data_IF_624500085469
#
_entry.id   IF_624500085469
#
_cell.length_a   1.000
_cell.length_b   1.000
_cell.length_c   1.000
_cell.angle_alpha   90.00
_cell.angle_beta   90.00
_cell.angle_gamma   90.00
#
_symmetry.space_group_name_H-M   'P 1'
#
loop_
_entity.id
_entity.type
_entity.pdbx_description
1 polymer ?
#
# COMPACT_ATOMS: atom_id res chain seq x y z
N UNK A 1 16.50 -8.44 -0.57
CA UNK A 1 17.28 -8.38 -0.53
C UNK A 1 18.77 -7.89 -1.27
N UNK A 2 18.79 -7.97 -2.53
CA UNK A 2 19.15 -7.53 -4.00
C UNK A 2 19.34 -5.54 -4.00
N UNK A 3 17.75 -5.59 -3.95
CA UNK A 3 17.02 -4.50 -3.93
C UNK A 3 17.72 -3.25 -3.16
N UNK A 4 17.41 -4.08 -1.66
CA UNK A 4 17.64 -3.32 -0.71
C UNK A 4 19.12 -2.97 -0.43
N UNK A 5 20.48 -4.16 -0.46
CA UNK A 5 21.52 -4.06 -1.21
C UNK A 5 22.34 -2.64 -2.10
N UNK A 6 21.37 -2.69 -3.12
CA UNK A 6 21.59 -1.08 -4.12
C UNK A 6 21.11 -0.27 -4.18
N UNK A 7 19.93 -0.35 -3.12
CA UNK A 7 19.55 1.07 -2.51
C UNK A 7 20.77 1.83 -1.48
N UNK A 8 21.30 0.80 -0.55
CA UNK A 8 22.49 1.03 0.50
C UNK A 8 22.90 1.09 -0.69
N UNK A 9 24.03 0.55 -1.40
CA UNK A 9 25.05 0.51 -2.29
C UNK A 9 24.85 0.04 -3.53
N UNK A 10 24.67 1.35 -4.45
CA UNK A 10 24.74 1.15 -5.48
C UNK A 10 25.59 0.80 -6.59
N UNK A 11 26.59 -0.07 -6.38
CA UNK A 11 27.55 -0.57 -6.94
C UNK A 11 27.93 -1.70 -6.49
N UNK A 12 27.33 -2.76 -5.85
CA UNK A 12 27.72 -3.74 -5.03
C UNK A 12 27.55 -5.16 -6.03
N UNK A 13 27.18 -4.90 -7.53
CA UNK A 13 27.57 -5.88 -8.50
C UNK A 13 28.34 -5.03 -9.64
N UNK A 14 29.29 -4.46 -9.21
CA UNK A 14 30.40 -4.10 -10.51
C UNK A 14 29.35 -3.63 -11.74
N UNK A 15 28.05 -2.89 -12.24
CA UNK A 15 27.29 -2.55 -12.93
C UNK A 15 25.99 -1.84 -11.94
N UNK A 16 25.97 -0.49 -12.93
CA UNK A 16 24.55 0.15 -12.14
C UNK A 16 23.23 -0.24 -12.63
N UNK A 17 22.95 -1.16 -11.96
CA UNK A 17 21.20 -1.42 -11.76
C UNK A 17 20.53 -0.70 -11.26
N UNK A 18 19.59 -0.21 -11.67
CA UNK A 18 18.24 0.71 -11.03
C UNK A 18 17.54 -0.39 -10.07
N UNK A 19 17.37 -0.17 -8.48
CA UNK A 19 16.30 -1.13 -7.99
C UNK A 19 15.18 -1.22 -8.67
N UNK A 20 14.73 -0.47 -9.25
CA UNK A 20 13.28 -0.46 -9.99
C UNK A 20 13.31 -1.42 -11.19
N UNK A 21 14.78 -1.75 -11.68
CA UNK A 21 14.53 -3.05 -12.65
C UNK A 21 14.71 -3.95 -12.02
N UNK A 22 15.59 -4.48 -10.51
CA UNK A 22 15.30 -5.67 -10.53
C UNK A 22 13.83 -6.01 -9.58
N UNK A 23 13.18 -5.03 -9.40
CA UNK A 23 11.81 -4.89 -8.96
C UNK A 23 11.40 -5.34 -10.07
N UNK A 24 11.11 -4.86 -11.15
CA UNK A 24 10.40 -5.27 -12.63
C UNK A 24 10.38 -6.41 -12.95
N UNK A 25 11.77 -7.06 -13.29
CA UNK A 25 12.43 -8.57 -13.16
C UNK A 25 12.07 -9.33 -12.25
N UNK A 26 11.99 -8.94 -10.87
CA UNK A 26 11.49 -9.84 -9.78
C UNK A 26 10.01 -9.84 -10.04
N UNK A 27 9.36 -9.26 -10.45
CA UNK A 27 7.46 -9.25 -10.83
C UNK A 27 7.62 -9.77 -12.02
N UNK A 28 8.04 -9.87 -13.15
CA UNK A 28 8.39 -10.46 -14.26
C UNK A 28 8.54 -11.92 -14.06
N UNK A 29 9.57 -12.80 -13.62
CA UNK A 29 9.51 -13.98 -13.15
C UNK A 29 8.37 -14.31 -12.31
N UNK A 30 8.23 -13.69 -11.51
CA UNK A 30 6.66 -13.96 -10.59
C UNK A 30 5.71 -14.24 -11.46
N UNK A 31 5.48 -13.59 -12.29
CA UNK A 31 4.36 -13.33 -13.22
C UNK A 31 4.55 -14.66 -13.85
N UNK A 32 5.27 -15.04 -14.07
CA UNK A 32 5.62 -16.34 -15.86
C UNK A 32 5.20 -17.22 -14.65
N UNK A 33 5.93 -17.33 -13.56
CA UNK A 33 5.86 -18.58 -12.64
C UNK A 33 4.44 -18.74 -12.42
N UNK A 34 3.03 -17.63 -12.42
CA UNK A 34 2.22 -17.80 -11.49
C UNK A 34 1.60 -18.28 -12.72
N UNK A 35 1.78 -18.09 -14.25
CA UNK A 35 0.85 -18.94 -15.50
C UNK A 35 1.27 -19.97 -15.86
N UNK A 36 2.47 -20.21 -15.51
CA UNK A 36 2.34 -21.60 -15.38
C UNK A 36 1.54 -22.68 -14.22
N UNK A 37 2.08 -22.52 -12.89
CA UNK A 37 0.95 -22.67 -11.71
C UNK A 37 -0.50 -22.73 -11.99
N UNK A 38 -1.04 -21.66 -12.76
CA UNK A 38 -2.46 -21.59 -13.42
C UNK A 38 -2.88 -23.07 -14.35
N UNK A 39 -1.69 -23.06 -15.21
CA UNK A 39 -1.89 -24.69 -15.92
C UNK A 39 -1.96 -25.65 -15.11
N UNK A 40 -1.79 -25.72 -13.74
CA UNK A 40 -1.26 -27.07 -13.29
C UNK A 40 -3.05 -27.52 -11.87
N UNK A 41 -3.67 -27.88 -12.01
CA UNK A 41 -4.85 -28.15 -11.57
C UNK A 41 -4.55 -28.52 -9.58
N UNK A 42 -3.65 -28.41 -9.46
CA UNK A 42 -3.12 -28.86 -8.23
C UNK A 42 -1.68 -27.83 -7.60
N UNK A 43 -1.66 -26.93 -8.16
CA UNK A 43 0.22 -26.66 -7.85
C UNK A 43 -0.30 -24.93 -6.48
N UNK A 44 -1.17 -24.73 -6.43
CA UNK A 44 -1.45 -23.08 -5.95
C UNK A 44 -1.74 -23.60 -3.81
N UNK A 45 -2.25 -24.94 -3.78
CA UNK A 45 -2.29 -25.33 -2.35
C UNK A 45 -0.97 -25.28 -1.70
N UNK A 46 0.70 -25.78 -2.24
CA UNK A 46 1.70 -26.52 -2.15
C UNK A 46 2.75 -25.34 -2.04
N UNK A 47 2.34 -23.69 -3.02
CA UNK A 47 3.62 -22.73 -2.46
C UNK A 47 3.33 -22.09 -1.87
N UNK A 48 3.31 -21.65 -0.77
CA UNK A 48 3.18 -20.78 0.50
C UNK A 48 3.76 -19.85 0.36
N UNK A 49 5.18 -19.91 -0.19
CA UNK A 49 6.01 -19.12 -0.58
C UNK A 49 5.55 -17.87 -1.57
N UNK A 50 5.04 -18.74 -2.86
CA UNK A 50 4.41 -17.92 -3.60
C UNK A 50 3.68 -17.06 -3.56
N UNK A 51 2.61 -17.69 -2.67
CA UNK A 51 1.69 -16.94 -1.86
C UNK A 51 2.07 -15.35 -0.95
N UNK A 52 2.90 -16.15 -0.44
CA UNK A 52 3.79 -14.76 0.36
C UNK A 52 3.92 -13.25 -1.03
N UNK A 53 5.18 -14.05 -1.29
CA UNK A 53 5.70 -13.22 -2.15
C UNK A 53 4.38 -12.40 -2.88
N UNK A 54 3.31 -13.15 -3.75
CA UNK A 54 2.49 -12.36 -4.61
C UNK A 54 1.83 -11.27 -3.33
N UNK A 55 1.14 -11.78 -2.43
CA UNK A 55 0.73 -10.70 -1.34
C UNK A 55 1.61 -9.50 -1.09
N UNK A 56 3.06 -9.73 -1.17
CA UNK A 56 4.15 -8.63 -1.02
C UNK A 56 3.99 -7.40 -2.10
N UNK A 57 4.12 -8.34 -3.59
CA UNK A 57 4.20 -7.41 -4.70
C UNK A 57 2.96 -6.54 -5.04
N UNK A 58 1.82 -7.57 -4.70
CA UNK A 58 0.51 -6.69 -4.76
C UNK A 58 0.63 -5.61 -3.82
N UNK A 59 0.61 -5.54 -2.46
CA UNK A 59 0.63 -4.68 -1.36
C UNK A 59 1.87 -3.52 -2.38
N UNK A 60 3.44 -3.92 -2.76
CA UNK A 60 4.12 -2.75 -3.65
C UNK A 60 3.31 -2.10 -4.57
N UNK A 61 2.81 -2.88 -5.48
CA UNK A 61 2.26 -2.19 -6.85
C UNK A 61 0.93 -1.47 -6.60
N UNK A 62 0.07 -1.43 -5.44
CA UNK A 62 -1.10 -0.43 -4.95
C UNK A 62 -0.36 0.39 -4.53
N UNK A 63 0.27 0.41 -3.14
CA UNK A 63 1.40 1.68 -2.49
C UNK A 63 1.96 2.70 -3.46
N UNK A 64 2.68 1.98 -4.41
CA UNK A 64 3.47 2.34 -5.75
C UNK A 64 2.56 3.50 -6.53
N UNK A 65 1.46 3.08 -7.01
CA UNK A 65 0.59 3.60 -7.80
C UNK A 65 -0.34 4.99 -6.88
N UNK A 66 -0.32 4.58 -5.56
CA UNK A 66 -1.08 5.08 -4.63
C UNK A 66 0.08 6.36 -4.40
N UNK A 67 1.40 6.23 -4.45
CA UNK A 67 2.19 7.14 -4.33
C UNK A 67 2.47 7.92 -5.31
N UNK A 68 2.00 7.76 -6.77
CA UNK A 68 2.39 8.59 -7.93
C UNK A 68 3.25 8.01 -8.99
N UNK A 69 3.45 6.58 -8.71
CA UNK A 69 4.53 6.20 -9.67
C UNK A 69 3.94 6.10 -10.99
N UNK A 70 4.72 6.90 -11.98
CA UNK A 70 4.40 6.51 -13.43
C UNK A 70 4.95 5.14 -13.93
N UNK A 71 3.95 4.66 -14.54
CA UNK A 71 4.55 3.40 -15.47
C UNK A 71 4.90 3.12 -16.10
N UNK A 72 5.80 2.43 -16.61
CA UNK A 72 6.25 1.94 -17.64
C UNK A 72 5.08 1.62 -18.49
N UNK A 73 5.04 1.76 -20.19
CA UNK A 73 3.83 2.30 -20.66
C UNK A 73 3.51 0.60 -20.93
N UNK A 74 4.36 -0.93 -20.96
CA UNK A 74 4.38 -2.40 -21.15
C UNK A 74 3.96 -3.02 -19.96
N UNK A 75 3.36 -2.52 -18.68
CA UNK A 75 3.86 -3.30 -17.33
C UNK A 75 2.27 -3.08 -17.37
N UNK A 76 1.27 -4.38 -17.17
CA UNK A 76 0.15 -4.60 -16.92
C UNK A 76 0.07 -4.96 -15.14
N UNK A 77 0.22 -3.75 -14.09
CA UNK A 77 0.14 -3.69 -12.64
C UNK A 77 -0.65 -4.33 -11.94
N UNK A 78 -1.72 -4.97 -12.51
CA UNK A 78 -3.51 -5.02 -11.99
C UNK A 78 -3.86 -6.17 -12.03
N UNK A 79 -3.05 -7.49 -12.83
CA UNK A 79 -3.49 -8.73 -13.12
C UNK A 79 -3.15 -9.30 -12.14
N UNK A 80 -1.89 -8.93 -11.64
CA UNK A 80 -1.32 -9.44 -10.12
C UNK A 80 -2.07 -9.61 -8.93
N UNK A 81 -2.96 -8.81 -8.52
CA UNK A 81 -3.99 -8.70 -7.85
C UNK A 81 -5.11 -9.90 -8.20
N UNK A 82 -5.92 -9.93 -9.46
CA UNK A 82 -6.85 -10.45 -10.12
C UNK A 82 -6.64 -11.98 -9.35
N UNK A 83 -5.04 -12.20 -9.34
CA UNK A 83 -4.97 -13.63 -8.49
C UNK A 83 -5.73 -13.87 -6.86
N UNK A 84 -5.19 -12.76 -6.40
CA UNK A 84 -5.58 -13.28 -4.96
C UNK A 84 -7.16 -12.89 -4.52
N UNK A 85 -7.71 -12.52 -5.78
CA UNK A 85 -9.24 -12.39 -6.05
C UNK A 85 -9.84 -13.95 -6.75
N UNK A 86 -8.97 -14.96 -6.61
CA UNK A 86 -9.78 -16.01 -7.40
C UNK A 86 -9.87 -17.17 -6.06
N UNK A 87 -9.10 -16.54 -4.63
CA UNK A 87 -9.06 -17.17 -3.74
C UNK A 87 -10.12 -17.17 -2.95
N UNK A 88 -11.37 -15.99 -3.61
CA UNK A 88 -12.39 -15.50 -2.75
C UNK A 88 -13.52 -16.34 -1.86
N UNK A 89 -12.30 -17.06 -0.73
CA UNK A 89 -13.58 -17.76 0.07
C UNK A 89 -13.77 -16.94 1.40
N UNK A 90 -14.14 -17.14 2.21
CA UNK A 90 -14.51 -16.63 3.41
C UNK A 90 -13.54 -15.49 4.06
N UNK A 91 -12.36 -15.82 3.73
CA UNK A 91 -11.18 -14.73 4.61
C UNK A 91 -11.01 -13.18 4.23
N UNK A 92 -11.93 -12.66 3.11
CA UNK A 92 -12.23 -11.47 2.60
C UNK A 92 -11.51 -10.06 3.30
N UNK A 93 -12.08 -10.90 5.11
CA UNK A 93 -11.68 -10.05 5.78
C UNK A 93 -10.84 -10.20 7.26
N UNK A 94 -9.98 -10.83 6.10
CA UNK A 94 -8.85 -11.59 7.18
C UNK A 94 -7.71 -10.40 6.82
N UNK A 95 -7.33 -9.55 8.30
CA UNK A 95 -5.97 -9.39 7.77
C UNK A 95 -4.63 -10.46 7.68
N UNK A 96 -4.37 -9.52 6.37
CA UNK A 96 -3.24 -10.26 5.71
C UNK A 96 -1.81 -9.69 6.56
N UNK A 97 -1.16 -10.76 7.16
CA UNK A 97 0.07 -10.35 8.07
C UNK A 97 1.48 -10.42 7.34
N UNK A 98 0.99 -9.50 5.92
CA UNK A 98 2.31 -9.04 5.37
C UNK A 98 1.90 -7.24 5.20
N UNK A 99 0.05 -6.91 4.53
CA UNK A 99 -0.20 -5.54 4.63
C UNK A 99 -0.57 -4.97 4.77
N UNK A 100 -1.00 -5.46 6.23
CA UNK A 100 -1.55 -5.43 8.07
C UNK A 100 -2.99 -4.74 7.99
N UNK A 101 -3.75 -4.98 6.22
CA UNK A 101 -5.15 -4.48 6.41
C UNK A 101 -6.04 -5.77 5.38
N UNK A 102 -6.93 -6.12 5.62
CA UNK A 102 -8.00 -6.98 4.89
C UNK A 102 -7.95 -7.25 3.51
N UNK A 103 -7.99 -8.21 3.36
CA UNK A 103 -7.37 -8.20 1.63
C UNK A 103 -8.81 -7.33 0.89
N UNK A 104 -10.08 -7.72 1.29
CA UNK A 104 -11.10 -6.89 1.02
C UNK A 104 -10.88 -4.97 0.47
N UNK A 105 -9.75 -5.16 1.57
CA UNK A 105 -9.06 -3.30 1.60
C UNK A 105 -8.10 -3.37 0.49
N UNK A 106 -7.36 -4.24 0.16
CA UNK A 106 -6.20 -4.03 -0.74
C UNK A 106 -7.15 -4.14 -2.22
N UNK A 107 -8.14 -4.82 -2.44
CA UNK A 107 -8.85 -5.25 -3.47
C UNK A 107 -9.65 -3.32 -3.70
N UNK A 108 -10.17 -3.15 -2.75
CA UNK A 108 -10.43 -1.46 -2.94
C UNK A 108 -9.40 -0.65 -3.34
N UNK A 109 -8.06 -0.41 -2.10
CA UNK A 109 -7.51 0.11 -2.58
C UNK A 109 -7.08 0.12 -4.07
N UNK A 110 -6.49 -0.93 -4.80
CA UNK A 110 -6.02 -0.95 -5.77
C UNK A 110 -6.94 -0.29 -7.20
N UNK A 111 -8.08 -0.39 -6.50
CA UNK A 111 -9.39 -0.35 -7.56
C UNK A 111 -9.45 1.35 -7.52
N UNK A 112 -9.05 2.04 -6.33
CA UNK A 112 -8.70 3.33 -6.22
C UNK A 112 -7.59 3.91 -7.20
N UNK A 113 -6.21 3.03 -6.77
CA UNK A 113 -5.04 3.56 -7.56
C UNK A 113 -5.39 3.28 -9.21
N UNK A 114 -6.05 2.65 -9.86
CA UNK A 114 -6.53 2.61 -10.84
C UNK A 114 -6.90 3.82 -11.76
N UNK A 115 -8.41 4.38 -10.72
CA UNK A 115 -9.01 5.15 -11.16
C UNK A 115 -8.24 6.79 -11.12
N UNK A 116 -7.23 6.81 -10.04
CA UNK A 116 -6.60 7.74 -9.37
C UNK A 116 -5.24 7.90 -10.85
N UNK A 117 -4.50 6.82 -11.28
CA UNK A 117 -3.91 6.98 -12.17
C UNK A 117 -4.55 7.61 -13.40
N UNK A 118 -6.21 7.02 -13.96
CA UNK A 118 -6.51 7.03 -15.37
C UNK A 118 -6.70 8.99 -15.25
N UNK A 119 -7.22 8.94 -14.13
CA UNK A 119 -7.48 10.66 -13.81
C UNK A 119 -5.78 11.74 -13.73
N UNK A 120 -5.38 11.46 -13.04
CA UNK A 120 -3.78 11.75 -12.98
C UNK A 120 -3.42 11.87 -14.62
N UNK A 121 -3.52 11.01 -15.86
CA UNK A 121 -3.13 10.67 -17.24
C UNK A 121 -3.86 11.67 -17.96
N UNK A 122 -5.17 11.89 -17.32
CA UNK A 122 -6.25 13.00 -17.83
C UNK A 122 -5.83 14.33 -17.52
N UNK A 123 -5.34 14.66 -16.64
CA UNK A 123 -4.77 15.76 -15.54
C UNK A 123 -3.35 16.33 -16.35
N UNK A 124 -2.39 15.48 -16.14
CA UNK A 124 -1.46 15.98 -16.99
C UNK A 124 -1.15 15.85 -18.08
N UNK A 125 -1.87 14.80 -19.22
CA UNK A 125 -1.69 15.63 -20.74
C UNK A 125 -2.22 16.53 -21.32
N UNK A 126 -3.59 17.01 -20.50
CA UNK A 126 -4.10 18.14 -20.94
C UNK A 126 -2.95 19.59 -20.64
N UNK A 127 -2.91 19.62 -22.30
CA UNK A 127 -2.03 20.52 -22.82
C UNK A 127 -1.93 22.16 -22.22
N UNK A 128 -2.43 22.74 -21.19
CA UNK A 128 -3.16 23.73 -20.78
C UNK A 128 -2.19 24.32 -20.12
N UNK A 129 -0.81 25.00 -19.59
CA UNK A 129 -0.25 25.61 -18.59
C UNK A 129 -1.08 26.16 -17.51
N UNK A 130 -2.23 26.25 -17.39
CA UNK A 130 -3.15 26.27 -16.33
C UNK A 130 -4.08 25.10 -16.11
N UNK A 131 -4.59 23.82 -15.83
CA UNK A 131 -5.45 23.54 -15.93
C UNK A 131 -7.03 24.51 -15.77
N UNK A 132 -8.25 24.93 -16.29
CA UNK A 132 -9.23 25.33 -15.33
C UNK A 132 -9.61 23.63 -14.61
N UNK A 133 -9.42 23.89 -13.13
CA UNK A 133 -10.04 22.97 -12.14
C UNK A 133 -10.67 21.45 -13.03
N UNK A 134 -9.45 20.72 -13.38
CA UNK A 134 -10.00 19.51 -13.93
C UNK A 134 -10.84 18.94 -13.23
N UNK A 135 -12.28 18.35 -13.91
CA UNK A 135 -13.40 17.60 -13.06
C UNK A 135 -13.50 16.26 -14.08
N UNK A 136 -13.60 15.44 -13.27
CA UNK A 136 -13.67 13.78 -13.44
C UNK A 136 -15.14 13.50 -14.24
N UNK A 137 -14.88 13.01 -15.55
CA UNK A 137 -16.13 12.38 -15.99
C UNK A 137 -17.56 11.93 -15.44
N UNK A 138 -18.63 11.87 -16.28
CA UNK A 138 -19.30 11.47 -14.93
C UNK A 138 -19.31 9.60 -14.70
N UNK A 139 -18.50 9.15 -16.23
CA UNK A 139 -18.82 7.75 -15.63
C UNK A 139 -17.02 7.33 -14.70
N UNK A 140 -16.42 8.36 -14.50
CA UNK A 140 -15.11 8.34 -13.19
C UNK A 140 -15.89 8.73 -11.78
N UNK A 141 -17.07 9.73 -11.85
CA UNK A 141 -17.91 10.20 -10.85
C UNK A 141 -18.65 8.88 -10.11
N UNK A 142 -19.48 8.33 -11.25
CA UNK A 142 -19.93 6.80 -10.87
C UNK A 142 -19.24 5.57 -10.47
N UNK A 143 -17.75 5.47 -10.98
CA UNK A 143 -17.23 4.52 -10.47
C UNK A 143 -16.40 4.89 -9.58
N UNK A 144 -16.31 5.70 -9.00
CA UNK A 144 -16.12 6.52 -7.62
C UNK A 144 -16.75 6.34 -6.43
N UNK A 145 -18.07 6.73 -6.74
CA UNK A 145 -19.15 6.35 -5.89
C UNK A 145 -19.64 4.85 -5.64
N UNK A 146 -19.22 4.24 -6.20
CA UNK A 146 -19.32 2.42 -6.19
C UNK A 146 -18.19 2.30 -5.57
N UNK A 147 -16.93 2.59 -5.32
CA UNK A 147 -15.69 1.91 -4.66
C UNK A 147 -15.88 2.71 -3.79
N UNK A 148 -16.03 3.82 -3.19
CA UNK A 148 -16.29 4.52 -1.69
C UNK A 148 -17.24 4.07 -0.98
N UNK A 149 -18.69 3.26 -1.90
CA UNK A 149 -19.44 2.60 -1.08
C UNK A 149 -18.86 1.48 -0.58
N UNK A 150 -18.41 0.51 -1.59
CA UNK A 150 -17.98 -0.87 -1.06
C UNK A 150 -16.55 -0.58 0.13
N UNK A 151 -15.93 0.26 -0.05
CA UNK A 151 -14.61 0.74 0.59
C UNK A 151 -15.49 0.62 2.35
N UNK A 152 -16.68 1.79 2.91
CA UNK A 152 -17.60 2.10 3.51
C UNK A 152 -18.00 1.06 4.04
N UNK A 153 -18.44 -0.23 3.17
CA UNK A 153 -19.31 -1.67 3.94
C UNK A 153 -17.96 -2.33 3.88
N UNK A 154 -17.14 -2.34 3.62
CA UNK A 154 -15.78 -2.83 4.01
C UNK A 154 -15.48 -2.67 5.45
N UNK A 155 -15.58 -1.50 6.02
CA UNK A 155 -14.69 -1.02 7.09
C UNK A 155 -16.37 -1.75 8.46
N UNK A 156 -16.92 -1.40 7.61
CA UNK A 156 -18.28 -2.02 8.65
C UNK A 156 -18.13 -3.63 8.86
N UNK A 157 -17.10 -4.54 8.24
CA UNK A 157 -16.86 -5.76 8.60
C UNK A 157 -15.85 -6.07 9.00
N UNK A 158 -16.07 -7.31 10.18
CA UNK A 158 -15.20 -7.95 11.10
C UNK A 158 -13.81 -7.70 10.64
N UNK A 159 -12.86 -7.25 11.58
CA UNK A 159 -11.65 -7.66 11.19
C UNK A 159 -10.80 -8.79 11.71
N UNK A 160 -10.81 -9.64 11.13
CA UNK A 160 -10.13 -10.79 11.71
C UNK A 160 -8.85 -10.71 11.45
N UNK A 161 -8.15 -11.69 12.61
CA UNK A 161 -7.03 -11.66 12.63
C UNK A 161 -6.52 -12.92 11.01
N UNK A 162 -5.40 -12.83 10.75
CA UNK A 162 -4.96 -13.48 10.24
C UNK A 162 -4.69 -15.27 10.77
N UNK A 163 -5.08 -16.18 9.52
CA UNK A 163 -5.35 -17.80 10.49
C UNK A 163 -3.80 -18.03 10.74
N UNK A 164 -2.97 -17.34 10.52
CA UNK A 164 -1.30 -18.06 11.13
C UNK A 164 -1.07 -17.66 12.26
N UNK A 165 -1.86 -16.43 12.96
CA UNK A 165 -1.94 -16.21 14.15
C UNK A 165 -2.63 -16.96 15.05
N UNK A 166 -2.33 -17.91 16.15
CA UNK A 166 -2.98 -18.68 17.20
C UNK A 166 -3.45 -17.87 18.27
N UNK A 167 -2.69 -16.63 18.60
CA UNK A 167 -2.78 -15.91 19.91
C UNK A 167 -2.51 -14.18 19.78
N UNK A 168 -3.59 -13.61 19.50
CA UNK A 168 -3.49 -12.00 19.44
C UNK A 168 -4.01 -11.54 20.83
N UNK A 169 -2.48 -10.82 21.24
CA UNK A 169 -3.32 -9.70 22.58
C UNK A 169 -3.91 -8.88 22.33
N UNK A 170 -5.02 -8.07 23.52
CA UNK A 170 -6.31 -7.86 22.99
C UNK A 170 -5.86 -6.39 22.37
N UNK A 171 -4.51 -5.64 22.79
CA UNK A 171 -4.19 -4.58 22.68
C UNK A 171 -3.55 -4.52 21.18
N UNK A 172 -2.73 -5.49 21.09
CA UNK A 172 -2.17 -5.90 19.58
C UNK A 172 -3.17 -6.06 18.29
N UNK A 173 -4.39 -6.65 18.64
CA UNK A 173 -5.49 -6.85 18.31
C UNK A 173 -6.26 -5.45 17.77
N UNK A 174 -6.25 -4.84 18.64
CA UNK A 174 -6.63 -3.36 18.13
C UNK A 174 -6.03 -2.58 16.92
N UNK A 175 -5.03 -2.40 17.87
CA UNK A 175 -3.84 -1.92 16.87
C UNK A 175 -4.07 -2.49 15.46
N UNK A 176 -3.84 -3.84 15.30
CA UNK A 176 -4.37 -4.00 13.59
C UNK A 176 -5.70 -3.86 13.32
N UNK A 177 -6.84 -3.40 13.88
CA UNK A 177 -8.24 -2.84 13.84
C UNK A 177 -7.94 -1.51 13.12
N UNK A 178 -7.15 -0.92 13.72
CA UNK A 178 -6.83 1.01 13.91
C UNK A 178 -5.99 1.47 12.42
N UNK A 179 -4.98 0.02 12.01
CA UNK A 179 -4.34 0.20 11.14
C UNK A 179 -5.36 0.10 9.82
N UNK A 180 -5.95 -1.27 9.98
CA UNK A 180 -6.87 -1.79 8.84
C UNK A 180 -7.98 -0.29 8.68
N UNK A 181 -8.36 0.20 9.65
CA UNK A 181 -9.21 1.71 9.93
C UNK A 181 -8.57 2.78 8.49
N UNK A 182 -7.45 2.85 9.06
CA UNK A 182 -6.42 4.30 8.91
C UNK A 182 -6.03 3.51 7.18
N UNK A 183 -5.96 2.46 6.71
CA UNK A 183 -5.69 2.20 5.58
C UNK A 183 -7.08 2.31 4.27
N UNK A 184 -8.46 1.89 4.81
CA UNK A 184 -9.67 2.30 4.33
C UNK A 184 -9.50 3.58 4.08
N UNK A 185 -9.26 4.66 4.83
CA UNK A 185 -9.06 6.25 5.30
C UNK A 185 -8.21 6.98 4.44
N UNK A 186 -7.03 6.21 4.37
CA UNK A 186 -6.03 6.73 3.39
C UNK A 186 -6.65 6.84 1.59
N UNK A 187 -7.13 5.31 1.04
CA UNK A 187 -7.86 4.99 0.41
C UNK A 187 -8.56 5.93 0.03
N UNK A 188 -9.87 6.61 1.16
CA UNK A 188 -10.66 7.85 0.59
C UNK A 188 -9.97 8.55 0.13
N UNK A 189 -9.12 9.46 1.07
CA UNK A 189 -8.55 10.52 0.63
C UNK A 189 -7.87 10.62 -0.83
N UNK A 190 -6.68 9.52 -1.81
CA UNK A 190 -6.92 9.28 -2.64
C UNK A 190 -8.01 9.57 -3.77
N UNK A 191 -9.38 8.83 -3.21
CA UNK A 191 -10.67 8.61 -4.12
C UNK A 191 -11.00 10.21 -4.19
N UNK A 192 -10.95 11.00 -2.85
CA UNK A 192 -11.59 12.84 -2.68
C UNK A 192 -10.69 13.21 -3.93
N UNK A 193 -9.34 13.39 -3.66
CA UNK A 193 -8.13 13.93 -3.86
C UNK A 193 -8.18 14.02 -5.47
N UNK A 194 -8.26 12.52 -6.16
CA UNK A 194 -7.05 11.85 -7.17
C UNK A 194 -8.21 11.54 -8.20
N UNK A 195 -9.01 11.40 -7.71
CA UNK A 195 -10.26 10.84 -8.41
C UNK A 195 -11.06 11.72 -8.91
N UNK A 196 -11.48 12.22 -7.57
CA UNK A 196 -13.17 13.67 -7.16
C UNK A 196 -12.24 14.82 -7.73
N UNK A 197 -11.17 15.28 -7.62
CA UNK A 197 -10.59 16.75 -7.42
C UNK A 197 -11.15 17.51 -6.94
N UNK A 198 -11.22 16.97 -5.48
CA UNK A 198 -11.54 17.70 -4.27
C UNK A 198 -10.21 18.76 -3.81
N UNK A 199 -10.28 19.90 -3.29
CA UNK A 199 -8.92 20.47 -2.90
C UNK A 199 -8.83 19.71 -1.76
N UNK A 200 -7.66 19.90 -0.68
CA UNK A 200 -6.85 19.34 0.52
C UNK A 200 -8.11 19.91 1.43
N UNK A 201 -8.27 21.35 1.29
CA UNK A 201 -8.63 21.62 2.47
C UNK A 201 -10.60 21.53 2.09
N UNK A 202 -11.14 20.74 1.44
CA UNK A 202 -12.32 19.99 1.19
C UNK A 202 -12.68 19.55 2.79
N UNK A 203 -13.82 19.74 3.39
CA UNK A 203 -14.32 19.08 4.54
C UNK A 203 -14.01 17.59 4.17
N UNK A 204 -14.54 16.92 3.50
CA UNK A 204 -14.14 15.24 3.02
C UNK A 204 -12.87 14.79 2.85
N UNK A 205 -11.99 15.45 2.69
CA UNK A 205 -10.65 15.03 2.83
C UNK A 205 -9.68 15.63 4.45
N UNK A 206 -10.38 16.95 4.83
CA UNK A 206 -9.74 17.21 6.39
C UNK A 206 -10.53 16.52 7.45
N UNK A 207 -11.95 15.61 7.27
CA UNK A 207 -12.24 14.82 8.37
C UNK A 207 -11.92 13.48 8.03
N UNK A 208 -11.54 13.12 6.99
CA UNK A 208 -10.38 11.74 6.75
C UNK A 208 -8.81 11.94 7.49
N UNK A 209 -8.69 13.14 7.47
CA UNK A 209 -7.04 13.20 7.68
C UNK A 209 -7.14 13.26 9.84
N UNK A 210 -8.05 13.96 10.23
CA UNK A 210 -8.52 13.60 11.39
C UNK A 210 -8.78 12.08 12.14
N UNK A 211 -9.12 11.66 11.18
CA UNK A 211 -9.39 10.31 11.38
C UNK A 211 -7.97 9.36 11.27
N UNK A 212 -7.43 9.59 10.41
CA UNK A 212 -5.76 8.70 10.62
C UNK A 212 -5.34 8.85 11.44
N UNK A 213 -5.46 10.55 12.17
CA UNK A 213 -4.19 10.98 12.94
C UNK A 213 -5.22 10.41 14.31
N UNK A 214 -6.05 10.70 14.46
CA UNK A 214 -6.94 9.54 15.78
C UNK A 214 -6.16 7.87 15.75
N UNK A 215 -6.46 7.52 14.76
CA UNK A 215 -6.11 6.27 14.41
C UNK A 215 -4.90 6.14 15.25
N UNK A 216 -3.38 6.89 14.67
CA UNK A 216 -2.22 7.18 14.92
C UNK A 216 -2.06 7.21 16.45
N UNK A 217 -2.53 8.33 16.96
CA UNK A 217 -2.84 9.09 18.14
C UNK A 217 -2.90 7.38 19.38
N UNK A 218 -3.85 6.28 18.97
CA UNK A 218 -4.31 5.12 19.82
C UNK A 218 -3.24 4.16 19.09
N UNK A 219 -1.86 4.18 18.49
CA UNK A 219 -1.52 3.39 18.35
C UNK A 219 -0.02 3.89 19.33
N UNK A 220 0.31 2.55 19.58
CA UNK A 220 1.97 3.16 20.44
C UNK A 220 2.78 3.06 19.63
N UNK A 221 3.60 4.24 20.29
CA UNK A 221 4.98 4.72 19.44
C UNK A 221 6.00 3.32 19.57
N UNK A 222 6.91 3.82 18.57
CA UNK A 222 8.04 2.69 18.39
C UNK A 222 7.41 1.12 18.12
N UNK A 223 6.36 0.67 18.37
CA UNK A 223 5.64 -0.77 18.22
C UNK A 223 5.65 -1.11 16.51
N UNK A 224 5.60 -2.28 16.23
CA UNK A 224 5.27 -3.13 15.47
C UNK A 224 4.52 -2.07 14.22
N UNK A 225 3.15 -1.97 14.28
CA UNK A 225 2.36 -1.77 14.07
C UNK A 225 2.57 -0.10 13.31
N UNK A 226 3.71 0.58 14.17
CA UNK A 226 3.70 1.96 14.06
C UNK A 226 4.47 1.68 12.36
N UNK A 227 5.39 1.09 11.90
CA UNK A 227 5.75 0.60 10.63
C UNK A 227 5.00 0.57 9.25
N UNK A 228 4.15 -0.26 9.68
CA UNK A 228 2.89 -0.88 9.26
C UNK A 228 1.95 0.62 8.81
N UNK A 229 2.05 1.73 9.14
CA UNK A 229 1.41 2.51 9.85
C UNK A 229 1.77 3.78 8.77
N UNK A 230 2.80 3.32 8.09
CA UNK A 230 3.63 4.62 7.12
C UNK A 230 2.65 5.23 5.72
N UNK A 231 2.02 4.03 5.17
CA UNK A 231 1.57 4.71 4.04
C UNK A 231 0.06 5.79 4.73
N UNK A 232 -0.66 5.22 5.78
CA UNK A 232 -1.67 6.19 6.19
C UNK A 232 -1.17 7.60 6.49
N UNK A 233 -0.05 7.25 7.10
CA UNK A 233 0.66 8.93 7.71
C UNK A 233 1.13 9.65 6.81
N UNK A 234 1.77 9.18 5.39
CA UNK A 234 2.02 10.05 4.61
C UNK A 234 1.51 10.59 3.89
N UNK A 235 0.11 9.66 3.48
CA UNK A 235 -1.32 10.26 2.73
C UNK A 235 -2.11 11.41 3.68
N UNK A 236 -2.10 11.48 5.00
CA UNK A 236 -2.51 12.13 6.08
C UNK A 236 -1.60 13.85 6.10
N UNK A 237 -0.09 13.40 5.97
CA UNK A 237 0.73 14.22 6.06
C UNK A 237 0.85 15.23 5.15
N UNK A 238 0.90 14.45 3.81
CA UNK A 238 0.56 15.72 2.21
C UNK A 238 -0.90 16.48 2.25
N UNK A 239 -1.97 16.17 3.07
CA UNK A 239 -3.21 16.62 3.45
C UNK A 239 -3.69 17.27 4.24
N UNK A 240 -2.83 17.82 5.21
CA UNK A 240 -3.01 18.15 6.53
C UNK A 240 -2.36 19.90 6.23
N UNK A 241 -3.71 20.28 7.05
CA UNK A 241 -3.66 21.82 6.69
C UNK A 241 -3.65 22.84 7.62
N UNK A 242 -3.52 21.81 9.37
CA UNK A 242 -2.71 22.30 10.77
C UNK A 242 -1.45 21.81 10.81
N UNK A 243 -1.02 22.80 11.53
CA UNK A 243 0.36 22.83 11.78
C UNK A 243 0.40 21.75 13.10
N UNK A 244 -0.03 21.61 14.06
CA UNK A 244 0.00 20.64 15.27
C UNK A 244 -0.24 18.98 13.86
N UNK A 245 -1.23 19.31 13.70
CA UNK A 245 -1.42 17.53 13.06
C UNK A 245 -0.13 17.63 12.12
N UNK A 246 0.37 18.14 11.27
CA UNK A 246 1.95 17.99 10.62
C UNK A 246 2.87 17.84 11.32
N UNK A 247 3.17 18.41 12.68
CA UNK A 247 4.32 18.13 13.74
C UNK A 247 4.11 16.77 14.51
N UNK A 248 2.78 16.47 14.83
CA UNK A 248 2.65 15.09 15.22
C UNK A 248 3.21 13.84 14.05
N UNK A 249 2.78 13.75 12.79
CA UNK A 249 2.60 12.81 11.95
C UNK A 249 4.45 13.04 12.05
N UNK A 250 5.04 13.96 11.93
CA UNK A 250 6.30 14.38 11.60
C UNK A 250 7.46 13.67 12.75
N UNK A 251 6.74 13.75 14.12
CA UNK A 251 7.14 12.84 14.84
C UNK A 251 7.26 11.67 14.94
N UNK A 252 6.32 11.00 14.53
CA UNK A 252 5.98 9.80 14.13
C UNK A 252 6.82 9.36 13.48
N UNK A 253 7.08 9.80 12.33
CA UNK A 253 7.95 9.58 11.38
C UNK A 253 9.35 9.08 12.03
N UNK A 254 9.77 10.19 12.77
CA UNK A 254 10.96 10.24 13.35
C UNK A 254 11.63 8.96 13.86
N UNK A 255 10.07 8.91 14.92
CA UNK A 255 10.31 7.41 15.75
C UNK A 255 10.83 5.98 15.07
N UNK A 256 10.12 5.93 13.60
CA UNK A 256 10.39 5.23 12.62
C UNK A 256 11.11 4.76 11.82
N UNK A 257 11.78 6.23 11.37
CA UNK A 257 13.36 6.34 10.79
C UNK A 257 14.28 5.50 11.84
N UNK A 258 14.11 6.15 13.22
CA UNK A 258 15.06 5.57 14.01
C UNK A 258 15.28 4.56 14.25
N UNK A 259 13.97 3.39 14.54
CA UNK A 259 14.22 2.31 14.53
C UNK A 259 13.97 1.53 13.66
N UNK A 260 13.96 1.32 12.44
CA UNK A 260 13.62 1.11 11.35
C UNK A 260 15.28 0.42 10.70
N UNK A 261 16.44 2.06 11.25
CA UNK A 261 17.16 1.64 10.94
C UNK A 261 18.29 0.56 11.21
N UNK A 262 17.71 0.30 13.09
CA UNK A 262 18.53 -0.53 14.14
C UNK A 262 18.42 -2.01 13.33
N UNK A 263 17.36 -2.33 12.32
CA UNK A 263 17.05 -3.57 12.06
C UNK A 263 18.07 -3.75 11.20
N UNK A 264 18.69 -2.79 9.82
CA UNK A 264 19.50 -2.65 8.94
C UNK A 264 21.04 -3.11 9.74
N UNK A 265 20.97 -2.59 10.47
CA UNK A 265 22.10 -2.38 11.04
C UNK A 265 22.85 -3.73 11.76
N UNK A 266 21.38 -4.84 12.95
CA UNK A 266 21.68 -5.68 13.02
C UNK A 266 22.63 -7.06 11.99
N UNK A 267 21.46 -6.67 10.42
CA UNK A 267 21.40 -7.69 9.26
C UNK A 267 22.86 -7.12 9.12
N UNK A 268 23.20 -6.18 9.03
CA UNK A 268 24.85 -5.71 8.44
C UNK A 268 26.42 -6.38 9.52
N UNK A 269 25.77 -6.47 10.74
CA UNK A 269 26.67 -7.47 11.83
C UNK A 269 26.47 -8.80 11.94
N UNK A 270 25.30 -9.12 11.65
CA UNK A 270 25.35 -11.09 11.71
C UNK A 270 25.81 -11.21 10.31
N UNK A 271 26.15 -10.36 9.16
CA UNK A 271 26.42 -11.41 7.82
C UNK A 271 28.33 -11.39 7.92
N UNK A 272 28.19 -12.70 8.19
CA UNK A 272 29.77 -13.31 8.23
C UNK A 272 30.59 -12.64 7.19
N UNK A 273 31.61 -12.48 7.57
CA UNK A 273 32.56 -11.56 6.25
C UNK A 273 33.39 -12.77 5.51
N UNK A 274 32.35 -13.39 4.45
CA UNK A 274 32.82 -14.08 3.43
C UNK A 274 33.71 -13.36 2.58
N UNK A 275 35.24 -13.07 2.94
CA UNK A 275 36.26 -12.92 2.53
C UNK A 275 36.81 -13.97 1.93
N UNK A 276 37.36 -14.76 0.71
CA UNK A 276 38.33 -15.68 0.39
C UNK A 276 37.99 -15.08 -1.43
#
# INVERSE_FOLDING_TARGET
>A
MLASLEIISPTAFGYDIPWQRHLSLARDLMWRRLADLRRTEQGLEEDRVCAFLWSWFAYLDVLGCLSGGMPDEDSPRFWLLEYTMHDAGDDRYEIDCIMGFTASCAQILAQIAELARRCDEQRLTSSNPSPPAWTPGPAFIQRAKQVEQKLLYSMTQPSLPCKHIQSVEAEDRQEMVLMNEAFHWAGLIHLHRRVLGKPSGHADVQGLVQSIIACLESIRPSGSAETGFLFPMFTAGCNALDEDQRSKILERFRSVESNGMTQARVLALELPQISS
#
